data_IF_455246320244
#
_entry.id   IF_455246320244
#
_cell.length_a   1.000
_cell.length_b   1.000
_cell.length_c   1.000
_cell.angle_alpha   90.00
_cell.angle_beta   90.00
_cell.angle_gamma   90.00
#
_symmetry.space_group_name_H-M   'P 1'
#
loop_
_entity.id
_entity.type
_entity.pdbx_description
1 polymer ?
#
# COMPACT_ATOMS: atom_id res chain seq x y z
N UNK A 1 -14.87 28.02 0.66
CA UNK A 1 -15.53 26.73 1.97
C UNK A 1 -14.84 26.71 2.84
N UNK A 2 -15.49 26.49 3.80
CA UNK A 2 -15.42 25.73 5.30
C UNK A 2 -15.30 24.26 5.32
N UNK A 3 -14.18 23.81 6.35
CA UNK A 3 -13.91 22.66 6.67
C UNK A 3 -13.95 22.08 7.74
N UNK A 4 -14.19 21.26 8.07
CA UNK A 4 -14.06 20.56 9.61
C UNK A 4 -13.38 19.40 9.29
N UNK A 5 -11.93 19.07 10.08
CA UNK A 5 -10.97 18.29 10.17
C UNK A 5 -10.43 18.06 11.42
N UNK A 6 -10.55 16.67 11.10
CA UNK A 6 -10.41 15.51 12.66
C UNK A 6 -8.71 15.52 11.97
N UNK A 7 -7.59 15.96 12.56
CA UNK A 7 -5.99 15.50 12.65
C UNK A 7 -5.91 14.70 13.93
N UNK A 8 -5.00 13.61 13.19
CA UNK A 8 -4.37 12.74 14.09
C UNK A 8 -3.44 13.12 14.96
N UNK A 9 -2.91 13.11 16.04
CA UNK A 9 -1.84 14.10 16.73
C UNK A 9 -1.23 13.05 17.81
N UNK A 10 0.30 12.60 17.53
CA UNK A 10 1.41 11.80 18.54
C UNK A 10 2.36 12.25 18.01
N UNK A 11 3.66 12.35 18.61
CA UNK A 11 4.95 12.12 18.80
C UNK A 11 5.36 11.07 19.36
N UNK A 12 6.01 9.35 18.32
CA UNK A 12 6.42 8.48 19.48
C UNK A 12 7.82 8.68 20.16
N UNK A 13 8.33 9.94 20.20
CA UNK A 13 9.04 10.47 21.34
C UNK A 13 8.73 10.84 22.75
N UNK A 14 7.48 11.65 22.70
CA UNK A 14 7.12 12.37 23.76
C UNK A 14 5.50 12.14 24.11
N UNK A 15 4.99 11.31 23.19
CA UNK A 15 3.59 11.63 23.58
C UNK A 15 3.20 9.76 24.32
N UNK A 16 2.12 9.74 25.48
CA UNK A 16 2.05 8.38 25.87
C UNK A 16 0.32 7.79 24.94
N UNK A 17 -0.22 8.67 24.18
CA UNK A 17 -0.87 8.22 23.52
C UNK A 17 -1.69 9.23 22.38
N UNK A 18 -1.80 8.57 21.66
CA UNK A 18 -2.62 9.49 20.64
C UNK A 18 -3.68 10.20 21.00
N UNK A 19 -4.23 11.44 19.96
CA UNK A 19 -5.32 11.56 19.69
C UNK A 19 -5.71 12.41 18.63
N UNK A 20 -7.00 13.44 18.57
CA UNK A 20 -7.43 13.92 16.99
C UNK A 20 -7.66 15.00 17.68
N UNK A 21 -7.15 16.12 16.84
CA UNK A 21 -7.31 17.63 16.94
C UNK A 21 -8.54 18.07 15.96
N UNK A 22 -9.51 18.46 16.44
CA UNK A 22 -10.58 19.38 15.29
C UNK A 22 -10.10 20.82 15.09
N UNK A 23 -10.06 21.03 13.99
CA UNK A 23 -9.93 22.62 13.72
C UNK A 23 -10.49 22.48 12.62
N UNK A 24 -11.38 23.95 12.19
CA UNK A 24 -11.90 24.26 11.20
C UNK A 24 -11.14 24.87 9.92
N UNK A 25 -10.77 24.87 8.87
CA UNK A 25 -10.63 25.42 7.61
C UNK A 25 -11.40 26.04 6.90
N UNK A 26 -10.62 27.57 6.47
CA UNK A 26 -11.42 27.96 5.36
C UNK A 26 -10.52 27.97 4.11
N UNK A 27 -10.84 27.55 3.10
CA UNK A 27 -9.78 27.31 1.99
C UNK A 27 -10.76 27.47 0.86
N UNK A 28 -10.20 27.76 -0.40
CA UNK A 28 -10.82 28.18 -1.49
C UNK A 28 -10.97 26.29 -2.14
N UNK A 29 -11.81 26.12 -2.91
CA UNK A 29 -12.33 24.83 -3.40
C UNK A 29 -11.10 24.40 -4.96
N UNK A 30 -10.92 25.53 -5.51
CA UNK A 30 -10.34 25.45 -6.57
C UNK A 30 -8.74 24.64 -6.15
N UNK A 31 -8.17 25.07 -4.98
CA UNK A 31 -6.64 24.55 -4.33
C UNK A 31 -6.79 23.27 -3.93
N UNK A 32 -5.73 22.75 -3.74
CA UNK A 32 -5.24 21.28 -3.65
C UNK A 32 -4.70 20.88 -2.36
N UNK A 33 -5.06 19.75 -2.21
CA UNK A 33 -4.42 18.66 -1.39
C UNK A 33 -3.28 19.32 0.15
N UNK A 34 -2.22 20.26 -0.94
CA UNK A 34 -1.18 20.72 -0.91
C UNK A 34 -1.26 22.10 0.29
N UNK A 35 -1.88 22.74 -0.78
CA UNK A 35 -1.75 24.12 0.50
C UNK A 35 -3.48 23.77 1.71
N UNK A 36 -4.36 22.87 1.26
CA UNK A 36 -4.79 22.41 2.77
C UNK A 36 -4.06 22.00 3.52
N UNK A 37 -3.00 21.04 3.47
CA UNK A 37 -1.86 20.66 4.41
C UNK A 37 -1.17 22.01 5.17
N UNK A 38 -0.78 22.78 4.43
CA UNK A 38 -0.24 24.14 4.90
C UNK A 38 -0.65 24.83 5.45
N UNK A 39 -2.11 24.79 5.57
CA UNK A 39 -3.63 25.77 6.15
C UNK A 39 -3.99 24.69 7.51
N UNK A 40 -3.41 23.65 7.50
CA UNK A 40 -3.91 22.55 8.82
C UNK A 40 -2.29 23.36 9.59
N UNK A 41 -1.09 23.00 8.93
CA UNK A 41 0.05 23.45 9.68
C UNK A 41 0.08 24.56 10.24
N UNK A 42 -0.50 26.01 9.60
CA UNK A 42 -0.63 27.14 9.89
C UNK A 42 -1.68 27.07 11.34
N UNK A 43 -2.48 26.11 11.32
CA UNK A 43 -3.63 25.94 13.03
C UNK A 43 -3.16 25.09 13.99
N UNK A 44 -2.14 24.92 13.37
CA UNK A 44 -1.69 23.34 14.58
C UNK A 44 -0.23 23.71 14.64
N UNK A 45 -0.22 23.83 15.86
CA UNK A 45 1.40 23.58 16.74
C UNK A 45 1.84 22.35 16.75
N UNK A 46 3.12 22.34 16.14
CA UNK A 46 4.69 21.22 15.79
C UNK A 46 3.52 20.45 14.57
N UNK A 47 2.94 20.39 14.26
CA UNK A 47 2.34 19.67 13.21
C UNK A 47 3.37 19.16 11.69
N UNK A 48 3.63 17.90 12.02
CA UNK A 48 4.33 17.00 11.04
C UNK A 48 3.76 16.26 9.87
N UNK A 49 3.85 16.95 8.43
CA UNK A 49 3.62 15.46 7.81
C UNK A 49 4.83 16.15 6.25
N UNK A 50 4.81 14.50 5.67
CA UNK A 50 5.73 14.91 4.12
C UNK A 50 5.15 15.57 3.16
N UNK A 51 5.54 16.94 3.04
CA UNK A 51 5.73 17.79 2.16
C UNK A 51 5.97 17.49 0.66
N UNK A 52 7.15 16.79 0.62
CA UNK A 52 7.92 16.36 -0.74
C UNK A 52 6.86 14.82 -1.22
N UNK A 53 5.89 13.90 -0.62
CA UNK A 53 5.68 12.80 -1.09
C UNK A 53 4.15 12.51 -0.18
N UNK A 54 3.04 12.41 -0.73
CA UNK A 54 2.00 11.99 -0.24
C UNK A 54 1.60 10.52 0.47
N UNK A 55 1.16 10.25 1.51
CA UNK A 55 1.03 8.73 2.14
C UNK A 55 0.05 8.47 3.36
N UNK A 56 -0.40 8.90 3.36
CA UNK A 56 -1.45 9.47 4.55
C UNK A 56 -3.10 8.87 4.09
N UNK A 57 -4.00 9.11 5.27
CA UNK A 57 -5.13 8.52 4.85
C UNK A 57 -6.24 9.87 5.65
N UNK A 58 -7.02 9.74 4.41
CA UNK A 58 -8.47 11.02 4.23
C UNK A 58 -9.68 10.07 4.74
N UNK A 59 -10.39 9.59 6.16
CA UNK A 59 -11.46 9.00 6.38
C UNK A 59 -11.17 7.62 5.82
N UNK A 60 -9.80 7.53 6.59
CA UNK A 60 -9.47 5.80 6.18
C UNK A 60 -9.46 5.29 4.92
N UNK A 61 -9.50 6.18 3.79
CA UNK A 61 -8.84 6.23 2.45
C UNK A 61 -7.19 6.64 2.10
N UNK A 62 -6.49 5.70 1.45
CA UNK A 62 -5.21 6.10 1.20
C UNK A 62 -5.15 7.24 0.04
N UNK A 63 -4.47 8.47 0.67
CA UNK A 63 -4.10 9.55 -0.48
C UNK A 63 -2.63 9.81 -0.91
N UNK A 64 -2.43 9.26 -1.89
CA UNK A 64 -0.40 9.20 -2.48
C UNK A 64 -0.24 10.69 -3.62
N UNK A 65 -2.17 10.86 -3.85
CA UNK A 65 -1.46 12.13 -5.04
C UNK A 65 -2.03 13.90 -4.29
N UNK A 66 -1.68 14.83 -5.16
CA UNK A 66 -2.06 16.09 -4.48
C UNK A 66 -3.55 16.35 -5.83
N UNK A 67 -4.37 16.15 -4.58
CA UNK A 67 -5.92 16.42 -4.99
C UNK A 67 -6.27 17.36 -5.04
N UNK A 68 -7.32 17.67 -6.30
CA UNK A 68 -8.30 19.19 -6.17
C UNK A 68 -9.05 19.26 -4.64
N UNK A 69 -9.15 20.13 -4.08
CA UNK A 69 -10.45 20.25 -2.84
C UNK A 69 -11.79 20.06 -3.36
N UNK A 70 -12.05 20.50 -4.22
CA UNK A 70 -13.53 20.20 -4.35
C UNK A 70 -13.61 18.96 -5.06
N UNK A 71 -12.61 17.89 -5.85
CA UNK A 71 -12.69 16.38 -6.05
C UNK A 71 -12.61 15.52 -4.75
N UNK A 72 -12.23 16.10 -3.30
CA UNK A 72 -11.80 15.44 -2.04
C UNK A 72 -13.04 15.82 -1.29
N UNK A 73 -13.61 17.06 -1.56
CA UNK A 73 -14.95 17.58 -1.06
C UNK A 73 -16.17 16.79 -1.47
N UNK A 74 -16.16 16.61 -3.02
CA UNK A 74 -17.19 15.66 -3.20
C UNK A 74 -16.99 14.39 -2.92
N UNK A 75 -16.02 13.32 -2.51
CA UNK A 75 -15.77 12.22 -1.99
C UNK A 75 -15.91 11.73 -1.24
N UNK A 76 -15.71 12.66 0.14
CA UNK A 76 -15.36 12.69 1.25
C UNK A 76 -17.16 13.39 2.48
N UNK A 77 -16.58 14.54 1.63
CA UNK A 77 -17.83 15.38 2.28
C UNK A 77 -17.24 16.84 2.68
N UNK A 78 -17.65 17.51 3.14
CA UNK A 78 -16.92 18.51 4.47
C UNK A 78 -16.14 18.41 6.18
N UNK A 79 -16.24 17.44 6.42
CA UNK A 79 -15.44 16.52 7.69
C UNK A 79 -14.95 15.26 7.12
N UNK A 80 -13.78 15.87 7.22
CA UNK A 80 -12.21 15.09 6.63
C UNK A 80 -11.38 14.86 7.90
N UNK A 81 -11.03 13.10 7.95
CA UNK A 81 -10.17 12.68 9.45
C UNK A 81 -8.97 12.68 8.44
N UNK A 82 -7.72 13.05 9.12
CA UNK A 82 -6.64 13.02 8.71
C UNK A 82 -5.92 12.03 9.42
N UNK A 83 -4.91 10.90 9.19
CA UNK A 83 -4.48 9.91 9.84
C UNK A 83 -3.22 9.65 9.15
N UNK A 84 -2.36 9.07 9.62
CA UNK A 84 -1.30 8.47 9.06
C UNK A 84 -1.49 6.95 8.39
N UNK A 85 -0.54 6.79 7.53
CA UNK A 85 -1.16 5.88 6.48
C UNK A 85 -1.09 4.63 7.85
N UNK A 86 -0.26 4.57 8.24
CA UNK A 86 0.01 3.27 9.63
C UNK A 86 -0.03 4.11 10.98
N UNK A 87 -1.40 3.91 12.14
CA UNK A 87 -1.46 4.19 12.88
C UNK A 87 0.11 3.72 14.07
N UNK A 88 0.27 2.14 14.00
CA UNK A 88 1.26 1.61 14.38
C UNK A 88 2.28 1.96 14.05
N UNK A 89 2.52 2.91 12.86
CA UNK A 89 4.04 2.98 12.51
C UNK A 89 4.43 4.57 12.31
N UNK A 90 3.47 5.29 12.87
CA UNK A 90 3.24 6.47 13.46
C UNK A 90 4.33 7.08 14.21
N UNK A 91 5.42 8.10 13.31
CA UNK A 91 6.26 8.50 13.91
C UNK A 91 6.15 9.93 14.71
N UNK A 92 5.36 10.99 13.97
CA UNK A 92 4.79 11.98 14.11
C UNK A 92 3.90 12.31 13.49
N UNK A 93 2.60 12.79 13.87
CA UNK A 93 1.50 13.05 13.22
C UNK A 93 1.27 12.20 12.16
N UNK A 94 1.03 12.84 10.54
CA UNK A 94 1.37 12.09 9.49
C UNK A 94 2.58 11.49 8.95
N UNK A 95 3.45 11.87 9.47
CA UNK A 95 4.70 11.18 9.71
C UNK A 95 4.63 9.62 10.20
N UNK A 96 5.62 8.75 9.07
CA UNK A 96 5.50 7.56 8.94
C UNK A 96 6.98 7.24 9.58
N UNK A 97 7.88 6.40 10.77
CA UNK A 97 8.25 5.52 10.49
C UNK A 97 9.48 4.77 9.75
N UNK A 98 9.63 4.88 8.35
CA UNK A 98 9.86 3.63 7.21
C UNK A 98 11.19 2.80 7.83
N UNK A 99 11.61 3.50 8.39
CA UNK A 99 13.50 2.61 8.98
C UNK A 99 12.56 1.71 10.18
N UNK A 100 11.92 1.67 10.63
CA UNK A 100 11.42 0.80 12.01
C UNK A 100 10.41 -0.04 10.92
N UNK A 101 9.98 0.40 9.69
CA UNK A 101 9.01 -0.57 8.65
C UNK A 101 10.11 -1.68 8.04
N UNK A 102 11.33 -0.93 7.52
CA UNK A 102 12.75 -1.29 6.68
C UNK A 102 13.31 -2.69 7.50
N UNK A 103 13.54 -2.73 8.66
CA UNK A 103 14.07 -2.95 9.09
C UNK A 103 13.01 -4.44 9.74
N UNK A 104 11.77 -4.24 9.90
CA UNK A 104 10.84 -6.02 9.88
C UNK A 104 11.46 -6.40 8.80
N UNK A 105 11.68 -5.75 7.34
CA UNK A 105 11.54 -6.48 5.62
C UNK A 105 13.31 -6.80 5.90
N UNK A 106 13.78 -6.52 6.21
CA UNK A 106 15.67 -6.74 6.15
C UNK A 106 16.28 -8.00 6.65
N UNK A 107 15.37 -9.25 7.60
CA UNK A 107 15.76 -10.52 7.27
C UNK A 107 15.26 -11.56 5.90
N UNK A 108 14.58 -11.00 5.28
CA UNK A 108 13.64 -11.70 4.07
C UNK A 108 14.83 -10.65 2.87
N UNK A 109 15.34 -9.80 2.87
CA UNK A 109 15.69 -8.72 2.41
C UNK A 109 17.46 -9.38 2.32
N UNK A 110 17.86 -9.97 3.17
CA UNK A 110 18.97 -10.35 3.93
C UNK A 110 19.43 -11.72 3.20
N UNK A 111 18.29 -12.70 2.93
CA UNK A 111 18.47 -13.47 2.34
C UNK A 111 18.65 -14.04 0.80
N UNK A 112 18.17 -12.68 0.08
CA UNK A 112 18.55 -12.22 -1.24
C UNK A 112 19.66 -11.89 -1.24
N UNK A 113 21.31 -13.03 -0.77
CA UNK A 113 22.33 -12.81 -1.29
C UNK A 113 23.12 -12.24 -2.37
N UNK A 114 22.40 -12.53 -3.75
CA UNK A 114 22.54 -11.84 -5.01
C UNK A 114 22.56 -10.40 -5.19
N UNK A 115 21.68 -9.65 -4.22
CA UNK A 115 21.31 -8.62 -4.11
C UNK A 115 22.54 -7.50 -3.47
N UNK A 116 22.82 -6.29 -4.47
CA UNK A 116 23.30 -5.41 -4.08
C UNK A 116 22.60 -4.60 -2.17
N UNK A 117 23.29 -4.43 -1.65
CA UNK A 117 22.94 -3.37 -0.17
C UNK A 117 22.03 -2.10 -1.08
N UNK A 118 22.41 -1.29 -1.82
CA UNK A 118 21.67 -0.47 -2.78
C UNK A 118 20.32 -0.92 -3.26
N UNK A 119 20.18 -2.11 -3.62
CA UNK A 119 19.19 -2.71 -4.56
C UNK A 119 18.21 -3.07 -2.91
N UNK A 120 18.71 -3.59 -1.95
CA UNK A 120 18.09 -3.74 -1.11
C UNK A 120 17.17 -2.69 -0.51
N UNK A 121 17.99 -1.40 -0.44
CA UNK A 121 17.50 -0.20 -0.10
C UNK A 121 16.30 0.79 -0.97
N UNK A 122 16.39 -0.06 -2.21
CA UNK A 122 15.21 0.77 -2.75
C UNK A 122 13.98 -0.23 -2.46
N UNK A 123 13.99 -0.92 -1.87
CA UNK A 123 12.59 -1.00 -1.14
C UNK A 123 11.87 0.04 -0.45
N UNK A 124 12.58 0.61 0.16
CA UNK A 124 11.80 2.13 0.78
C UNK A 124 10.93 2.90 -0.05
N UNK A 125 11.23 2.84 -1.34
CA UNK A 125 10.06 3.58 -2.15
C UNK A 125 8.78 2.79 -2.11
N UNK A 126 8.89 1.86 -2.15
CA UNK A 126 7.35 0.76 -1.96
C UNK A 126 6.69 0.65 -0.51
N UNK A 127 8.04 0.79 0.45
CA UNK A 127 7.04 0.46 1.53
C UNK A 127 5.74 1.47 1.94
N UNK A 128 5.33 1.98 1.65
CA UNK A 128 3.91 3.18 1.43
C UNK A 128 2.93 2.16 1.33
N UNK A 129 3.25 1.46 -0.27
CA UNK A 129 2.46 0.35 -0.54
C UNK A 129 2.00 -0.51 0.14
N UNK A 130 3.29 -1.02 1.24
CA UNK A 130 2.87 -2.34 1.88
C UNK A 130 1.84 -2.06 3.06
N UNK A 131 1.36 -0.80 3.00
CA UNK A 131 0.44 -0.35 4.16
C UNK A 131 -0.47 0.14 3.72
N UNK A 132 -0.86 -0.33 2.57
CA UNK A 132 -2.68 0.24 1.88
C UNK A 132 -3.53 -0.85 2.09
N UNK A 133 -3.34 -2.32 1.75
CA UNK A 133 -3.96 -3.08 2.62
C UNK A 133 -4.03 -3.54 4.34
N UNK A 134 -5.40 -3.33 4.91
CA UNK A 134 -5.28 -3.63 6.38
C UNK A 134 -4.71 -4.66 7.27
N UNK A 135 -4.47 -5.88 5.82
CA UNK A 135 -3.89 -6.94 6.17
C UNK A 135 -2.47 -6.64 7.33
N UNK A 136 -2.26 -7.45 8.47
CA UNK A 136 -1.47 -7.72 9.29
C UNK A 136 -0.20 -8.66 8.58
N UNK A 137 1.14 -7.85 8.76
CA UNK A 137 2.29 -8.73 7.58
C UNK A 137 2.35 -10.44 8.27
N UNK A 138 2.11 -10.52 9.57
CA UNK A 138 1.84 -12.04 9.44
C UNK A 138 0.74 -13.16 8.66
N UNK A 139 0.02 -12.14 7.93
CA UNK A 139 -1.22 -12.75 7.40
C UNK A 139 -0.72 -12.38 5.89
N UNK A 140 0.05 -11.04 5.31
CA UNK A 140 0.18 -10.99 4.65
C UNK A 140 1.62 -9.83 4.10
N UNK A 141 2.77 -10.81 3.72
CA UNK A 141 3.86 -9.73 3.44
C UNK A 141 3.81 -8.27 2.89
N UNK A 142 2.98 -7.77 1.95
CA UNK A 142 2.42 -6.47 1.63
C UNK A 142 2.79 -6.17 -0.04
N UNK A 143 2.28 -5.48 -0.59
CA UNK A 143 1.95 -5.40 -2.17
C UNK A 143 3.07 -4.44 -2.24
N UNK A 144 3.91 -3.45 -1.65
CA UNK A 144 4.94 -3.00 -1.85
C UNK A 144 6.31 -3.87 -1.29
N UNK A 145 6.26 -5.21 -1.46
CA UNK A 145 7.35 -6.02 -1.37
C UNK A 145 6.92 -6.40 -2.71
N UNK A 146 5.78 -7.53 -2.63
CA UNK A 146 6.05 -8.36 -3.93
C UNK A 146 6.17 -6.73 -5.26
N UNK A 147 5.70 -5.74 -5.35
CA UNK A 147 6.06 -4.58 -6.71
C UNK A 147 7.83 -4.22 -6.00
N UNK A 148 8.32 -4.16 -5.67
CA UNK A 148 9.41 -4.34 -4.96
C UNK A 148 9.96 -5.75 -5.80
N UNK A 149 9.65 -6.94 -5.59
CA UNK A 149 10.25 -8.16 -6.27
C UNK A 149 10.23 -8.34 -7.82
N UNK A 150 8.88 -7.42 -7.93
CA UNK A 150 8.40 -7.79 -9.82
C UNK A 150 9.87 -6.36 -10.19
N UNK A 151 9.85 -5.64 -9.36
CA UNK A 151 10.94 -4.44 -10.15
C UNK A 151 12.24 -5.35 -10.35
N UNK A 152 13.12 -5.82 -9.26
CA UNK A 152 14.07 -6.46 -9.04
C UNK A 152 14.14 -7.97 -9.84
N UNK A 153 12.87 -8.65 -10.13
CA UNK A 153 12.96 -9.34 -11.47
C UNK A 153 13.51 -9.41 -12.64
N UNK A 154 13.12 -7.69 -13.08
CA UNK A 154 13.75 -7.29 -14.51
C UNK A 154 15.03 -6.86 -14.34
N UNK A 155 15.51 -5.76 -13.00
CA UNK A 155 17.44 -6.07 -13.10
C UNK A 155 17.86 -7.11 -13.13
N UNK A 156 17.28 -8.25 -12.28
CA UNK A 156 18.25 -9.46 -11.87
C UNK A 156 17.81 -10.55 -12.50
N UNK A 157 17.13 -10.97 -13.79
CA UNK A 157 16.99 -11.67 -14.61
C UNK A 157 17.29 -13.09 -14.69
N UNK A 158 18.41 -13.43 -14.29
CA UNK A 158 19.07 -14.43 -13.85
C UNK A 158 18.52 -15.63 -12.54
N UNK A 159 17.95 -14.68 -11.96
CA UNK A 159 17.15 -14.82 -10.38
C UNK A 159 15.98 -14.37 -10.48
N UNK A 160 15.09 -14.17 -11.36
CA UNK A 160 14.16 -14.05 -11.22
C UNK A 160 12.82 -15.27 -10.41
N UNK A 161 13.31 -16.22 -10.75
CA UNK A 161 12.65 -17.31 -10.37
C UNK A 161 12.80 -17.59 -8.59
N UNK A 162 13.90 -17.19 -7.98
CA UNK A 162 14.30 -16.96 -7.03
C UNK A 162 13.45 -16.04 -6.30
N UNK A 163 13.62 -14.57 -6.46
CA UNK A 163 12.75 -13.54 -6.43
C UNK A 163 11.21 -13.54 -6.62
N UNK A 164 11.06 -14.51 -7.34
CA UNK A 164 9.38 -15.11 -7.77
C UNK A 164 9.23 -16.04 -5.88
N UNK A 165 9.86 -16.79 -6.03
CA UNK A 165 10.00 -18.13 -4.97
C UNK A 165 9.98 -17.58 -3.29
N UNK A 166 10.42 -16.19 -3.49
CA UNK A 166 10.79 -15.49 -2.02
C UNK A 166 9.66 -15.12 -1.83
N UNK A 167 8.31 -14.29 -2.72
CA UNK A 167 7.07 -14.22 -2.26
C UNK A 167 5.93 -15.55 -2.92
N UNK A 168 5.96 -16.59 -2.42
CA UNK A 168 4.92 -17.87 -2.74
C UNK A 168 5.10 -18.07 -1.34
N UNK A 169 5.37 -18.21 0.13
CA UNK A 169 5.19 -18.44 1.22
C UNK A 169 3.57 -18.47 1.27
N UNK A 170 3.35 -18.95 2.23
CA UNK A 170 1.58 -18.89 2.94
C UNK A 170 1.36 -17.43 3.20
N UNK A 171 1.98 -16.54 3.66
CA UNK A 171 1.78 -15.26 3.54
C UNK A 171 2.45 -14.22 2.56
N UNK A 172 2.09 -15.02 1.38
CA UNK A 172 3.07 -14.61 0.20
C UNK A 172 1.78 -13.82 -0.78
N UNK A 173 2.40 -13.30 -1.63
CA UNK A 173 1.42 -13.00 -3.06
C UNK A 173 0.18 -13.13 -3.22
N UNK A 174 -0.04 -14.67 -2.71
CA UNK A 174 -1.21 -15.31 -3.09
C UNK A 174 -2.43 -14.84 -1.96
N UNK A 175 -1.88 -14.03 -0.85
CA UNK A 175 -2.88 -13.53 -0.22
C UNK A 175 -3.07 -12.21 -0.37
N UNK A 176 -2.59 -11.31 -1.21
CA UNK A 176 -3.17 -9.77 -1.83
C UNK A 176 -4.56 -10.13 -1.79
N UNK A 177 -5.08 -8.85 -1.39
CA UNK A 177 -6.52 -8.46 -1.46
C UNK A 177 -6.62 -7.07 -2.45
N UNK A 178 -7.35 -6.69 -3.40
CA UNK A 178 -7.72 -5.58 -4.14
C UNK A 178 -7.57 -4.33 -3.77
N UNK A 179 -6.85 -3.66 -4.06
CA UNK A 179 -6.54 -2.21 -2.63
C UNK A 179 -7.04 -0.76 -4.19
N UNK A 180 -7.54 -1.26 -4.82
CA UNK A 180 -8.52 0.07 -5.91
C UNK A 180 -8.95 0.61 -5.37
N UNK A 181 -9.83 0.45 -4.45
CA UNK A 181 -10.95 1.07 -3.61
C UNK A 181 -10.58 1.93 -2.51
N UNK A 182 -9.26 1.43 -1.74
CA UNK A 182 -8.62 1.73 -0.47
C UNK A 182 -7.52 2.37 -0.93
N UNK A 183 -7.30 3.30 -2.23
CA UNK A 183 -6.52 4.44 -2.98
C UNK A 183 -7.74 5.45 -3.48
N UNK A 184 -7.12 7.03 -3.24
CA UNK A 184 -7.60 7.58 -3.78
C UNK A 184 -7.39 8.61 -4.95
N UNK A 185 -7.29 9.20 -5.77
CA UNK A 185 -8.45 8.50 -6.78
C UNK A 185 -8.16 6.92 -6.98
N UNK A 186 -9.39 6.00 -7.14
CA UNK A 186 -9.06 4.58 -7.09
C UNK A 186 -8.20 4.20 -8.33
N UNK A 187 -7.63 3.14 -7.91
CA UNK A 187 -6.05 3.11 -8.77
C UNK A 187 -6.46 1.71 -8.93
N UNK A 188 -6.16 0.69 -10.12
CA UNK A 188 -6.02 -0.25 -10.43
C UNK A 188 -4.63 -1.36 -10.77
N UNK A 189 -3.87 -0.11 -10.70
CA UNK A 189 -2.22 -0.44 -11.17
C UNK A 189 -1.91 -1.27 -10.38
N UNK A 190 -1.70 -1.78 -8.99
CA UNK A 190 -1.83 -2.17 -8.16
C UNK A 190 -1.84 -3.39 -8.33
N UNK A 191 -3.25 -3.55 -8.48
CA UNK A 191 -4.12 -5.06 -8.55
C UNK A 191 -3.63 -5.77 -9.72
N UNK A 192 -3.35 -5.03 -10.68
CA UNK A 192 -2.95 -5.23 -12.23
C UNK A 192 -1.85 -6.08 -11.94
N UNK A 193 -0.84 -5.56 -11.61
CA UNK A 193 0.98 -5.58 -11.01
C UNK A 193 0.79 -7.02 -10.28
N UNK A 194 -0.07 -7.23 -9.34
CA UNK A 194 -0.21 -8.55 -8.14
C UNK A 194 -0.28 -9.15 -8.72
N UNK A 195 -1.85 -9.21 -9.87
CA UNK A 195 -2.73 -9.74 -10.52
C UNK A 195 -1.38 -10.92 -11.91
N UNK A 196 -0.70 -9.98 -11.72
CA UNK A 196 0.67 -10.79 -12.84
C UNK A 196 1.39 -11.58 -12.05
N UNK A 197 1.76 -11.37 -10.95
CA UNK A 197 2.82 -12.04 -10.06
C UNK A 197 2.26 -13.41 -9.56
N UNK A 198 0.98 -13.16 -8.89
CA UNK A 198 0.28 -14.58 -8.62
C UNK A 198 -0.09 -15.36 -10.08
N UNK A 199 -0.04 -14.94 -11.28
CA UNK A 199 -0.14 -15.57 -12.35
C UNK A 199 1.36 -16.38 -12.89
N UNK A 200 2.12 -15.54 -12.93
CA UNK A 200 3.28 -16.15 -12.86
C UNK A 200 3.47 -17.43 -11.67
N UNK A 201 3.28 -17.16 -10.61
CA UNK A 201 3.58 -18.14 -9.44
C UNK A 201 2.87 -19.75 -10.04
N UNK A 202 1.33 -19.45 -10.46
CA UNK A 202 0.34 -20.22 -10.66
C UNK A 202 1.19 -21.44 -11.78
N UNK A 203 1.71 -20.54 -13.07
CA UNK A 203 2.13 -21.18 -14.08
C UNK A 203 3.10 -22.20 -13.66
N UNK A 204 4.43 -20.93 -12.87
CA UNK A 204 5.51 -22.38 -12.49
C UNK A 204 4.91 -23.50 -11.39
N UNK A 205 3.79 -23.54 -10.91
CA UNK A 205 3.86 -24.18 -9.94
C UNK A 205 2.61 -25.51 -11.02
N UNK A 206 1.85 -25.10 -12.30
CA UNK A 206 1.44 -26.06 -12.99
C UNK A 206 2.64 -26.85 -14.28
N UNK A 207 3.68 -26.17 -14.33
CA UNK A 207 5.36 -26.46 -15.02
C UNK A 207 5.58 -27.37 -14.35
N UNK A 208 5.69 -27.52 -12.15
CA UNK A 208 6.53 -28.68 -11.91
C UNK A 208 5.22 -29.46 -11.17
N UNK A 209 4.22 -29.86 -11.69
CA UNK A 209 3.33 -30.37 -10.99
C UNK A 209 2.55 -31.42 -12.28
N UNK A 210 2.94 -32.29 -12.80
CA UNK A 210 1.92 -32.95 -13.50
C UNK A 210 0.88 -33.14 -12.92
N UNK A 211 -0.06 -33.26 -11.54
CA UNK A 211 -0.74 -34.16 -10.78
C UNK A 211 -1.66 -32.94 -11.08
N UNK A 212 -1.02 -31.54 -10.41
CA UNK A 212 -2.26 -30.30 -10.43
C UNK A 212 -2.48 -30.02 -11.85
N UNK A 213 -1.89 -30.35 -12.77
CA UNK A 213 -1.76 -30.01 -14.26
C UNK A 213 -3.18 -31.22 -14.55
N UNK A 214 -3.49 -32.18 -13.75
CA UNK A 214 -4.92 -32.98 -14.20
C UNK A 214 -5.88 -32.43 -13.47
N UNK A 215 -5.99 -32.06 -12.26
CA UNK A 215 -7.24 -31.58 -11.50
C UNK A 215 -7.52 -29.92 -12.08
N UNK A 216 -6.38 -29.03 -12.56
CA UNK A 216 -7.04 -27.70 -13.11
C UNK A 216 -7.46 -28.12 -14.25
N UNK A 217 -7.37 -29.01 -15.37
CA UNK A 217 -7.66 -28.84 -16.48
C UNK A 217 -9.41 -30.13 -16.52
N UNK A 218 -9.48 -30.33 -14.93
CA UNK A 218 -10.81 -30.95 -14.65
C UNK A 218 -12.16 -29.81 -14.19
N UNK A 219 -11.24 -28.65 -13.75
CA UNK A 219 -12.18 -27.84 -12.85
C UNK A 219 -12.42 -26.90 -14.13
N UNK A 220 -11.29 -26.88 -15.16
CA UNK A 220 -11.25 -25.91 -15.78
C UNK A 220 -12.54 -26.24 -17.43
N UNK A 221 -12.56 -27.72 -17.09
CA UNK A 221 -13.62 -28.30 -18.14
C UNK A 221 -14.79 -28.04 -17.36
N UNK A 222 -15.26 -28.47 -16.07
CA UNK A 222 -16.13 -27.97 -15.31
C UNK A 222 -16.88 -26.80 -15.21
N UNK A 223 -16.47 -25.65 -15.52
CA UNK A 223 -16.45 -24.05 -15.99
C UNK A 223 -17.13 -23.96 -17.07
N UNK A 224 -16.19 -24.84 -17.97
CA UNK A 224 -16.36 -24.35 -19.38
C UNK A 224 -18.39 -25.31 -20.04
N UNK A 225 -18.33 -26.35 -19.22
CA UNK A 225 -19.97 -26.67 -18.93
C UNK A 225 -20.81 -26.24 -18.20
N UNK A 226 -20.24 -25.42 -17.64
CA UNK A 226 -21.48 -24.78 -16.28
C UNK A 226 -21.53 -23.39 -17.19
N UNK A 227 -20.76 -22.57 -18.42
CA UNK A 227 -20.98 -21.35 -19.11
C UNK A 227 -21.48 -21.58 -20.08
N UNK A 228 -21.34 -23.17 -20.81
CA UNK A 228 -22.12 -23.25 -22.04
C UNK A 228 -23.95 -23.87 -21.39
N UNK A 229 -23.99 -24.35 -20.44
CA UNK A 229 -25.41 -24.10 -19.87
C UNK A 229 -26.27 -23.16 -19.28
N UNK A 230 -25.86 -21.54 -19.65
CA UNK A 230 -26.73 -20.12 -19.17
C UNK A 230 -27.20 -19.98 -18.18
N UNK A 231 -26.69 -19.95 -16.95
CA UNK A 231 -27.28 -18.84 -16.11
C UNK A 231 -26.39 -17.66 -16.51
#
# INVERSE_FOLDING_TARGET
>A
MKLDIDVFRFDCQIDYNEYYQNIKVDIDENLRLQELLEEISKKLDNFSYDSASFGFRINDIVVFSNIKINDLVTRFGKKLLFSPISIKYAKKDLLINKDAIFARYKPMLDKLTFLSEESKLEFKKYILLSLISPLDFDDYIGDGYCLYIKCMMIHYKDYADKLLDSISNFDGVLNSMSVKYMIYPPDGSIDNDIEGLQKMLLEKGKSNNVFLNKIIKEVESSYKKLSKQGL
#
